data_IF_590792261190
#
_entry.id   IF_590792261190
#
_cell.length_a   1.000
_cell.length_b   1.000
_cell.length_c   1.000
_cell.angle_alpha   90.00
_cell.angle_beta   90.00
_cell.angle_gamma   90.00
#
_symmetry.space_group_name_H-M   'P 1'
#
loop_
_entity.id
_entity.type
_entity.pdbx_description
1 polymer ?
#
# COMPACT_ATOMS: atom_id res chain seq x y z
N UNK A 1 -48.77 -17.61 81.86
CA UNK A 1 -47.44 -17.23 81.81
C UNK A 1 -46.94 -16.93 79.71
N UNK A 2 -47.52 -15.49 80.17
CA UNK A 2 -46.11 -14.47 79.10
C UNK A 2 -45.94 -14.53 77.94
N UNK A 3 -45.94 -13.68 77.31
CA UNK A 3 -45.68 -12.52 77.04
C UNK A 3 -45.98 -11.89 75.03
N UNK A 4 -46.70 -11.14 75.22
CA UNK A 4 -46.77 -9.88 74.60
C UNK A 4 -45.09 -9.81 73.36
N UNK A 5 -45.03 -8.99 72.05
CA UNK A 5 -45.83 -8.19 71.59
C UNK A 5 -46.20 -7.60 70.00
N UNK A 6 -46.49 -6.94 69.53
CA UNK A 6 -46.40 -6.57 68.05
C UNK A 6 -45.63 -5.57 67.61
N UNK A 7 -45.12 -5.44 66.02
CA UNK A 7 -45.27 -3.69 65.32
C UNK A 7 -43.73 -3.32 65.33
N UNK A 8 -43.72 -3.59 63.16
CA UNK A 8 -43.18 -2.45 62.89
C UNK A 8 -41.86 -2.40 62.39
N UNK A 9 -41.39 -2.09 61.25
CA UNK A 9 -41.00 -1.45 59.82
C UNK A 9 -39.32 -1.24 60.33
N UNK A 10 -38.39 -1.59 59.79
CA UNK A 10 -37.82 -0.76 59.03
C UNK A 10 -37.06 -0.95 57.80
N UNK A 11 -36.91 -0.77 56.68
CA UNK A 11 -36.27 -0.34 55.97
C UNK A 11 -34.78 -0.17 55.89
N UNK A 12 -34.26 -0.82 55.10
CA UNK A 12 -32.44 0.06 54.80
C UNK A 12 -31.36 -1.44 53.78
N UNK A 13 -31.86 -1.39 52.75
CA UNK A 13 -30.56 -1.54 51.41
C UNK A 13 -29.67 -2.39 51.80
N UNK A 14 -29.66 -3.39 50.68
CA UNK A 14 -28.60 -3.43 49.82
C UNK A 14 -27.09 -3.34 49.86
N UNK A 15 -26.55 -4.53 50.12
CA UNK A 15 -25.08 -4.80 49.47
C UNK A 15 -25.22 -5.56 48.68
N UNK A 16 -25.68 -5.17 47.29
CA UNK A 16 -24.92 -6.26 45.96
C UNK A 16 -23.85 -6.37 46.07
N UNK A 17 -23.04 -7.50 46.55
CA UNK A 17 -21.61 -7.73 45.59
C UNK A 17 -21.91 -8.25 44.52
N UNK A 18 -21.86 -6.98 43.82
CA UNK A 18 -21.50 -7.17 42.76
C UNK A 18 -20.05 -7.63 42.04
N UNK A 19 -19.79 -8.94 42.28
CA UNK A 19 -18.40 -9.29 41.15
C UNK A 19 -18.96 -9.52 39.75
N UNK A 20 -18.20 -8.46 39.41
CA UNK A 20 -18.39 -8.77 37.95
C UNK A 20 -18.04 -9.89 36.86
N UNK A 21 -19.38 -10.88 37.10
CA UNK A 21 -19.59 -11.87 36.84
C UNK A 21 -18.95 -12.04 34.90
N UNK A 22 -17.83 -12.10 34.46
CA UNK A 22 -17.39 -11.87 33.22
C UNK A 22 -18.57 -12.79 32.80
N UNK A 23 -19.65 -12.30 32.22
CA UNK A 23 -20.74 -12.55 31.33
C UNK A 23 -19.85 -12.98 29.83
N UNK A 24 -19.77 -14.38 29.80
CA UNK A 24 -19.70 -15.15 28.79
C UNK A 24 -19.89 -14.57 27.17
N UNK A 25 -19.31 -13.41 26.65
CA UNK A 25 -19.55 -12.87 25.41
C UNK A 25 -20.30 -13.68 24.67
N UNK A 26 -21.05 -13.89 23.68
CA UNK A 26 -21.07 -14.97 22.64
C UNK A 26 -20.31 -14.81 21.57
N UNK A 27 -20.04 -15.78 20.87
CA UNK A 27 -19.51 -15.73 19.72
C UNK A 27 -19.38 -14.56 18.56
N UNK A 28 -20.26 -14.22 18.66
CA UNK A 28 -21.21 -13.31 17.69
C UNK A 28 -20.66 -12.03 18.25
N UNK A 29 -20.96 -11.54 19.45
CA UNK A 29 -20.85 -10.47 20.46
C UNK A 29 -19.17 -10.00 20.09
N UNK A 30 -18.70 -11.07 20.44
CA UNK A 30 -17.04 -11.06 20.51
C UNK A 30 -16.36 -10.81 18.94
N UNK A 31 -16.77 -11.92 17.89
CA UNK A 31 -16.79 -10.66 16.63
C UNK A 31 -17.47 -9.66 16.07
N UNK A 32 -18.02 -8.99 16.58
CA UNK A 32 -19.01 -7.60 17.09
C UNK A 32 -17.81 -6.52 17.08
N UNK A 33 -17.24 -7.28 18.68
CA UNK A 33 -16.15 -6.42 19.08
C UNK A 33 -15.56 -5.77 18.12
N UNK A 34 -14.58 -7.14 18.17
CA UNK A 34 -13.54 -7.28 17.04
C UNK A 34 -13.27 -6.80 15.47
N UNK A 35 -14.61 -6.98 15.01
CA UNK A 35 -14.80 -5.86 14.06
C UNK A 35 -15.02 -3.88 14.48
N UNK A 36 -15.68 -3.71 15.33
CA UNK A 36 -15.56 -2.12 15.99
C UNK A 36 -13.72 -2.25 16.57
N UNK A 37 -13.07 -2.77 17.45
CA UNK A 37 -11.87 -2.47 17.07
C UNK A 37 -11.30 -2.25 16.10
N UNK A 38 -11.29 -3.34 15.05
CA UNK A 38 -10.61 -3.06 14.36
C UNK A 38 -11.06 -1.52 13.33
N UNK A 39 -12.16 -1.44 13.55
CA UNK A 39 -12.24 0.20 12.51
C UNK A 39 -11.90 0.96 12.93
N UNK A 40 -11.94 0.60 14.58
CA UNK A 40 -11.39 1.99 15.75
C UNK A 40 -10.01 1.88 15.27
N UNK A 41 -9.39 0.73 15.23
CA UNK A 41 -7.54 0.97 14.79
C UNK A 41 -7.61 1.80 13.67
N UNK A 42 -8.38 1.03 12.72
CA UNK A 42 -8.40 2.45 11.11
C UNK A 42 -8.08 3.58 11.10
N UNK A 43 -8.97 3.96 12.14
CA UNK A 43 -9.60 5.11 12.45
C UNK A 43 -8.20 6.28 12.98
N UNK A 44 -7.92 5.88 14.44
CA UNK A 44 -6.94 6.06 14.61
C UNK A 44 -5.46 5.83 14.07
N UNK A 45 -5.18 4.80 13.19
CA UNK A 45 -4.54 5.47 11.75
C UNK A 45 -4.12 6.21 11.24
N UNK A 46 -5.92 6.84 10.17
CA UNK A 46 -5.90 7.54 9.99
C UNK A 46 -5.80 9.00 10.56
N UNK A 47 -5.49 9.23 11.58
CA UNK A 47 -5.74 9.95 12.49
C UNK A 47 -4.01 10.58 12.90
N UNK A 48 -3.12 9.15 13.01
CA UNK A 48 -1.74 9.27 13.11
C UNK A 48 -0.96 10.03 11.92
N UNK A 49 -1.03 9.04 11.07
CA UNK A 49 -1.06 9.55 9.26
C UNK A 49 -0.90 10.94 9.01
N UNK A 50 -2.61 11.38 8.89
CA UNK A 50 -2.57 12.76 9.21
C UNK A 50 -1.86 13.80 10.08
N UNK A 51 -1.40 13.43 11.05
CA UNK A 51 -0.56 14.14 12.17
C UNK A 51 0.74 14.30 11.92
N UNK A 52 1.29 12.97 11.34
CA UNK A 52 2.66 12.70 10.58
C UNK A 52 2.64 13.39 9.61
N UNK A 53 1.97 13.59 8.61
CA UNK A 53 2.35 14.64 7.53
C UNK A 53 1.94 15.80 7.55
N UNK A 54 1.93 16.44 9.09
CA UNK A 54 2.04 17.75 9.06
C UNK A 54 3.78 18.54 9.62
N UNK A 55 4.40 19.52 8.67
CA UNK A 55 5.56 20.15 9.40
C UNK A 55 6.43 20.27 7.93
N UNK A 56 7.87 20.40 8.47
CA UNK A 56 8.55 20.40 7.47
C UNK A 56 9.30 19.02 6.64
N UNK A 57 9.60 19.05 5.51
CA UNK A 57 9.83 17.67 5.08
C UNK A 57 10.93 16.54 5.24
N UNK A 58 11.60 17.48 6.57
CA UNK A 58 12.59 16.33 7.21
C UNK A 58 12.05 15.96 8.16
N UNK A 59 11.05 16.70 8.88
CA UNK A 59 10.41 16.39 9.90
C UNK A 59 9.23 15.34 9.99
N UNK A 60 8.62 15.47 8.45
CA UNK A 60 7.61 14.51 8.32
C UNK A 60 8.11 13.12 7.74
N UNK A 61 9.57 13.23 7.65
CA UNK A 61 9.79 11.82 6.77
C UNK A 61 10.22 11.13 8.40
N UNK A 62 11.20 12.13 9.26
CA UNK A 62 11.10 11.15 10.61
C UNK A 62 9.65 10.62 11.58
N UNK A 63 8.77 11.40 11.69
CA UNK A 63 7.80 11.41 11.86
C UNK A 63 6.78 10.14 11.48
N UNK A 64 6.77 10.18 9.86
CA UNK A 64 6.52 9.30 9.57
C UNK A 64 6.73 7.84 9.87
N UNK A 65 7.80 7.92 10.08
CA UNK A 65 8.54 6.67 10.27
C UNK A 65 7.96 5.99 11.23
N UNK A 66 8.15 6.80 13.01
CA UNK A 66 7.86 6.26 13.99
C UNK A 66 6.25 6.50 13.96
N UNK A 67 5.12 7.13 13.58
CA UNK A 67 3.88 6.23 13.06
C UNK A 67 3.88 5.14 12.46
N UNK A 68 4.79 4.98 11.40
CA UNK A 68 4.47 3.41 10.89
C UNK A 68 4.97 2.21 12.09
N UNK A 69 6.02 2.79 12.47
CA UNK A 69 6.22 1.42 12.82
C UNK A 69 5.22 1.39 14.42
N UNK A 70 4.60 2.54 14.95
CA UNK A 70 3.43 2.54 16.02
C UNK A 70 2.40 1.72 15.49
N UNK A 71 2.46 2.23 14.55
CA UNK A 71 1.13 1.15 13.87
C UNK A 71 0.96 -0.07 13.53
N UNK A 72 2.07 -0.96 13.11
CA UNK A 72 2.27 -2.17 13.27
C UNK A 72 2.59 -2.16 14.67
N UNK A 73 3.24 -2.19 15.58
CA UNK A 73 3.08 -2.86 16.65
C UNK A 73 1.57 -2.44 17.44
N UNK A 74 0.74 -1.03 17.19
CA UNK A 74 -0.97 -1.89 18.05
C UNK A 74 -1.59 -2.49 17.00
N UNK A 75 -1.70 -2.53 15.57
CA UNK A 75 -1.88 -3.81 14.71
C UNK A 75 -1.84 -5.15 15.10
N UNK A 76 -0.54 -5.61 15.10
CA UNK A 76 0.41 -6.94 15.86
C UNK A 76 -0.65 -7.46 17.08
N UNK A 77 -0.15 -5.90 17.83
CA UNK A 77 -0.85 -6.51 19.59
C UNK A 77 -2.37 -6.64 18.97
N UNK A 78 -3.27 -6.13 18.53
CA UNK A 78 -4.56 -6.53 18.14
C UNK A 78 -4.92 -7.71 17.83
N UNK A 79 -4.50 -7.95 16.62
CA UNK A 79 -4.61 -8.99 16.01
C UNK A 79 -4.28 -10.56 17.04
N UNK A 80 -3.03 -9.96 17.33
CA UNK A 80 -2.72 -11.03 18.69
C UNK A 80 -3.77 -11.70 19.92
N UNK A 81 -4.17 -10.41 20.04
CA UNK A 81 -5.55 -10.67 21.15
C UNK A 81 -6.37 -11.54 20.28
N UNK A 82 -7.14 -11.08 19.29
CA UNK A 82 -8.08 -11.14 18.83
C UNK A 82 -7.26 -13.18 18.61
N UNK A 83 -6.85 -13.17 17.68
CA UNK A 83 -5.98 -14.78 17.98
C UNK A 83 -6.55 -15.48 18.89
N UNK A 84 -5.50 -15.49 20.25
CA UNK A 84 -5.64 -15.37 21.56
C UNK A 84 -7.31 -15.72 22.24
N UNK A 85 -8.24 -14.56 21.52
CA UNK A 85 -9.83 -14.81 22.58
C UNK A 85 -10.32 -15.85 21.29
N UNK A 86 -10.11 -16.24 19.71
CA UNK A 86 -10.45 -17.24 19.24
C UNK A 86 -9.87 -18.37 19.57
N UNK A 87 -8.80 -18.52 19.89
CA UNK A 87 -8.03 -20.01 20.84
C UNK A 87 -9.01 -20.25 21.88
N UNK A 88 -8.91 -19.36 22.84
CA UNK A 88 -9.54 -20.01 24.08
C UNK A 88 -10.94 -20.13 23.80
N UNK A 89 -11.78 -19.66 23.10
CA UNK A 89 -13.14 -20.04 22.90
C UNK A 89 -13.19 -21.54 21.78
N UNK A 90 -11.99 -22.25 21.64
CA UNK A 90 -12.41 -23.52 21.53
C UNK A 90 -11.97 -23.99 19.96
N UNK A 91 -11.88 -22.21 19.15
CA UNK A 91 -11.35 -22.61 17.76
C UNK A 91 -10.30 -22.72 16.78
N UNK A 92 -10.00 -23.42 18.11
CA UNK A 92 -8.46 -24.17 17.97
C UNK A 92 -8.94 -25.83 18.00
N UNK A 93 -8.65 -26.56 16.61
CA UNK A 93 -8.57 -27.59 16.20
C UNK A 93 -9.44 -28.71 17.60
N UNK A 94 -10.48 -28.52 17.02
CA UNK A 94 -11.52 -30.17 16.67
C UNK A 94 -11.66 -30.80 15.92
N UNK A 95 -10.13 -31.52 14.95
CA UNK A 95 -11.04 -32.03 14.02
C UNK A 95 -9.17 -31.89 12.98
N UNK A 96 -8.29 -32.43 12.50
CA UNK A 96 -7.33 -32.89 11.91
C UNK A 96 -7.36 -31.89 10.42
N UNK A 97 -6.32 -31.21 10.19
CA UNK A 97 -5.68 -31.23 9.00
C UNK A 97 -6.36 -29.55 8.25
N UNK A 98 -6.91 -28.63 8.61
CA UNK A 98 -7.50 -27.94 7.75
C UNK A 98 -7.35 -26.13 9.02
N UNK A 99 -7.51 -26.50 10.38
CA UNK A 99 -7.87 -25.63 11.23
C UNK A 99 -7.06 -24.34 11.11
N UNK A 100 -5.74 -24.13 11.12
CA UNK A 100 -5.06 -22.84 10.18
C UNK A 100 -5.72 -22.00 9.45
N UNK A 101 -6.20 -22.35 8.32
CA UNK A 101 -6.61 -21.50 7.20
C UNK A 101 -7.93 -21.16 7.73
N UNK A 102 -8.52 -22.13 8.57
CA UNK A 102 -9.88 -21.25 9.29
C UNK A 102 -10.52 -20.04 10.33
N UNK A 103 -9.11 -20.22 10.83
CA UNK A 103 -8.90 -18.96 11.75
C UNK A 103 -8.36 -17.61 10.83
N UNK A 104 -7.52 -17.91 9.90
CA UNK A 104 -6.32 -16.93 9.06
C UNK A 104 -8.11 -16.36 8.01
N UNK A 105 -8.73 -17.32 8.03
CA UNK A 105 -10.12 -16.70 6.72
C UNK A 105 -10.96 -16.05 7.82
N UNK A 106 -11.42 -16.15 8.73
CA UNK A 106 -12.19 -15.56 9.69
C UNK A 106 -11.72 -14.54 10.46
N UNK A 107 -10.16 -14.17 10.85
CA UNK A 107 -9.24 -12.77 11.30
C UNK A 107 -9.72 -11.81 9.44
N UNK A 108 -9.64 -13.09 8.77
CA UNK A 108 -9.31 -11.71 7.16
C UNK A 108 -10.84 -11.33 7.18
N UNK A 109 -11.68 -11.63 7.36
CA UNK A 109 -13.19 -11.49 7.17
C UNK A 109 -13.59 -10.43 8.47
N UNK A 110 -13.07 -10.57 9.86
CA UNK A 110 -13.27 -9.73 10.69
C UNK A 110 -12.37 -8.38 10.28
N UNK A 111 -11.36 -8.32 10.01
CA UNK A 111 -10.34 -7.07 9.14
C UNK A 111 -10.86 -6.34 7.89
N UNK A 112 -12.45 -7.36 7.38
CA UNK A 112 -13.02 -6.73 6.11
C UNK A 112 -12.33 -6.86 4.60
N UNK A 113 -11.24 -7.78 4.48
CA UNK A 113 -10.15 -8.23 3.91
C UNK A 113 -11.37 -9.20 3.22
N UNK A 114 -11.74 -9.07 1.99
CA UNK A 114 -12.53 -9.99 1.29
C UNK A 114 -12.14 -10.94 0.91
N UNK A 115 -12.49 -12.38 1.28
CA UNK A 115 -11.55 -13.51 0.62
C UNK A 115 -12.43 -13.56 -1.07
N UNK A 116 -12.21 -12.43 -1.75
CA UNK A 116 -12.84 -12.74 -2.84
C UNK A 116 -11.40 -12.42 -4.06
N UNK A 117 -11.01 -13.89 -4.42
CA UNK A 117 -9.93 -13.78 -5.68
C UNK A 117 -10.59 -13.26 -6.84
N UNK A 118 -10.99 -12.04 -6.53
CA UNK A 118 -11.69 -10.90 -7.94
C UNK A 118 -10.60 -9.84 -8.15
N UNK A 119 -10.26 -10.25 -8.89
CA UNK A 119 -9.10 -8.90 -9.60
C UNK A 119 -9.82 -8.03 -9.85
N UNK A 120 -9.41 -6.89 -9.17
CA UNK A 120 -10.20 -5.47 -9.50
C UNK A 120 -10.56 -5.48 -10.25
N UNK A 121 -12.01 -5.26 -10.48
CA UNK A 121 -13.02 -4.09 -11.15
C UNK A 121 -13.30 -3.17 -10.59
N UNK A 122 -12.65 -2.82 -9.87
CA UNK A 122 -12.80 -0.76 -9.21
C UNK A 122 -13.00 -0.41 -10.39
N UNK A 123 -13.74 0.99 -11.03
CA UNK A 123 -13.56 1.40 -12.12
C UNK A 123 -12.76 2.57 -12.17
N UNK A 124 -11.87 2.41 -12.89
CA UNK A 124 -10.36 3.51 -12.55
C UNK A 124 -11.16 4.44 -12.44
N UNK A 125 -10.44 5.71 -11.25
CA UNK A 125 -10.66 6.63 -10.78
C UNK A 125 -10.87 8.05 -11.99
N UNK A 126 -11.82 8.98 -12.30
CA UNK A 126 -11.91 10.11 -12.95
C UNK A 126 -10.36 10.60 -12.94
N UNK A 127 -9.70 10.61 -12.08
CA UNK A 127 -8.03 11.26 -12.15
C UNK A 127 -7.27 10.31 -13.07
N UNK A 128 -6.89 9.19 -12.53
CA UNK A 128 -6.65 7.92 -13.53
C UNK A 128 -7.08 8.23 -15.13
N UNK A 129 -7.86 7.95 -15.31
CA UNK A 129 -8.75 8.28 -16.14
C UNK A 129 -7.75 9.72 -16.95
N UNK A 130 -8.11 10.68 -16.55
CA UNK A 130 -7.09 11.90 -16.85
C UNK A 130 -5.72 11.72 -17.68
N UNK A 131 -5.17 11.43 -16.49
CA UNK A 131 -3.81 10.79 -16.15
C UNK A 131 -3.49 10.13 -17.69
N UNK A 132 -4.44 8.98 -17.67
CA UNK A 132 -3.91 7.95 -19.12
C UNK A 132 -3.84 8.64 -20.47
N UNK A 133 -5.69 9.82 -20.55
CA UNK A 133 -5.30 10.76 -21.59
C UNK A 133 -4.45 11.44 -22.04
N UNK A 134 -3.72 12.34 -20.76
CA UNK A 134 -2.52 12.66 -21.13
C UNK A 134 -1.22 12.18 -21.58
N UNK A 135 -0.97 11.53 -20.77
CA UNK A 135 0.09 10.11 -21.54
C UNK A 135 -0.04 9.46 -23.02
N UNK A 136 -1.29 8.84 -22.90
CA UNK A 136 -1.73 8.81 -24.71
C UNK A 136 -1.32 9.84 -25.30
N UNK A 137 -1.87 11.61 -25.29
CA UNK A 137 -1.62 11.80 -26.27
C UNK A 137 -0.24 12.95 -26.21
N UNK A 138 0.58 12.85 -25.09
CA UNK A 138 2.01 13.12 -25.16
C UNK A 138 2.72 12.28 -25.50
N UNK A 139 2.26 10.93 -25.87
CA UNK A 139 3.16 9.71 -26.42
C UNK A 139 2.60 9.94 -28.33
N UNK A 140 2.05 9.80 -28.63
CA UNK A 140 1.37 10.51 -29.84
C UNK A 140 2.07 11.32 -30.30
N UNK A 141 2.01 12.63 -29.27
CA UNK A 141 3.09 13.56 -30.18
C UNK A 141 4.16 13.11 -29.99
N UNK A 142 4.83 12.67 -29.34
CA UNK A 142 6.64 12.30 -29.02
C UNK A 142 6.75 11.02 -30.62
N UNK A 143 5.96 10.48 -30.58
CA UNK A 143 5.79 9.66 -31.85
C UNK A 143 5.97 10.28 -33.03
N UNK A 144 4.75 11.28 -33.22
CA UNK A 144 5.46 12.54 -34.57
C UNK A 144 6.42 12.77 -34.61
N UNK A 145 6.94 13.48 -33.38
CA UNK A 145 8.19 14.33 -33.44
C UNK A 145 9.26 13.44 -34.33
N UNK A 146 9.31 12.22 -33.07
CA UNK A 146 10.26 10.65 -33.93
C UNK A 146 10.13 10.81 -35.44
N UNK A 147 9.21 10.50 -35.51
CA UNK A 147 8.45 10.15 -37.58
C UNK A 147 9.14 11.58 -37.88
N UNK A 148 9.12 12.34 -37.40
CA UNK A 148 9.47 13.51 -38.57
C UNK A 148 11.12 13.95 -38.52
N UNK A 149 11.10 13.62 -37.21
CA UNK A 149 13.16 13.25 -37.18
C UNK A 149 13.81 12.30 -37.78
N UNK A 150 13.39 11.14 -37.68
CA UNK A 150 13.79 9.76 -38.57
C UNK A 150 13.54 10.45 -40.33
N UNK A 151 12.70 11.35 -40.60
CA UNK A 151 12.80 11.27 -42.24
C UNK A 151 13.75 12.61 -42.46
N UNK A 152 14.36 13.58 -41.44
CA UNK A 152 15.13 14.01 -41.70
C UNK A 152 16.44 13.41 -42.10
N UNK A 153 17.07 13.58 -43.11
CA UNK A 153 18.06 12.94 -43.71
C UNK A 153 19.10 14.35 -43.81
N UNK A 154 20.28 14.23 -43.05
CA UNK A 154 21.19 15.21 -43.40
C UNK A 154 21.97 15.17 -44.43
N UNK A 155 22.30 16.65 -45.10
CA UNK A 155 22.96 16.45 -46.67
C UNK A 155 24.64 15.65 -46.38
N UNK A 156 25.43 15.80 -44.93
CA UNK A 156 26.61 15.06 -44.72
C UNK A 156 26.49 13.76 -44.92
N UNK A 157 25.32 13.03 -44.59
CA UNK A 157 25.09 11.69 -44.82
C UNK A 157 25.20 11.02 -46.03
N UNK A 158 24.38 12.27 -46.49
CA UNK A 158 24.19 11.90 -48.34
C UNK A 158 25.58 12.08 -48.85
N UNK A 159 26.41 13.06 -48.40
CA UNK A 159 27.72 13.61 -49.00
C UNK A 159 28.94 12.24 -49.02
N UNK A 160 28.41 11.91 -47.54
CA UNK A 160 29.42 10.31 -46.97
C UNK A 160 29.11 9.28 -47.50
N UNK A 161 28.00 9.07 -47.77
CA UNK A 161 27.27 8.08 -48.41
C UNK A 161 28.20 7.76 -50.05
N UNK A 162 27.52 9.23 -50.57
CA UNK A 162 28.09 9.15 -51.99
C UNK A 162 30.01 9.31 -52.15
N UNK A 163 31.13 9.61 -51.27
CA UNK A 163 32.17 9.53 -50.97
C UNK A 163 32.86 8.10 -50.80
N UNK A 164 32.20 7.48 -49.77
CA UNK A 164 32.10 5.87 -49.95
C UNK A 164 31.95 5.04 -50.92
N UNK A 165 30.84 5.30 -51.75
CA UNK A 165 30.68 4.69 -52.89
C UNK A 165 31.86 4.59 -54.27
N UNK A 166 32.33 5.38 -54.23
CA UNK A 166 33.58 6.37 -54.84
C UNK A 166 35.05 5.66 -54.41
N UNK A 167 35.17 5.54 -53.03
CA UNK A 167 36.42 4.84 -52.38
C UNK A 167 36.50 3.50 -52.22
N UNK A 168 35.05 2.69 -51.99
CA UNK A 168 34.70 1.07 -52.17
C UNK A 168 35.65 0.69 -53.65
N UNK A 169 35.39 1.17 -54.44
CA UNK A 169 35.95 0.32 -55.82
C UNK A 169 37.45 0.44 -55.17
N UNK A 170 38.40 1.28 -54.78
CA UNK A 170 39.91 1.45 -54.73
C UNK A 170 40.09 1.10 -53.16
N UNK A 171 39.37 0.20 -52.41
CA UNK A 171 39.77 -0.30 -51.30
C UNK A 171 40.06 0.65 -49.71
N UNK A 172 39.81 1.92 -50.55
CA UNK A 172 40.03 2.67 -49.86
C UNK A 172 38.47 3.32 -48.77
N UNK A 173 38.45 3.26 -47.27
CA UNK A 173 37.29 4.06 -45.83
C UNK A 173 37.91 5.38 -45.72
N UNK A 174 37.08 5.92 -45.15
CA UNK A 174 36.93 7.39 -44.89
C UNK A 174 37.41 7.32 -43.68
N UNK A 175 38.38 7.75 -42.91
CA UNK A 175 38.30 8.19 -41.08
C UNK A 175 38.17 9.57 -41.03
N UNK A 176 37.32 9.69 -39.83
CA UNK A 176 36.05 11.01 -39.41
C UNK A 176 37.72 11.39 -38.47
N UNK A 177 38.04 12.93 -38.69
CA UNK A 177 38.83 13.45 -38.41
C UNK A 177 37.67 14.87 -37.42
N UNK A 178 38.45 15.44 -36.42
CA UNK A 178 37.94 16.57 -36.25
C UNK A 178 37.73 17.40 -36.16
N UNK A 179 36.27 18.40 -36.65
CA UNK A 179 36.37 19.48 -37.46
C UNK A 179 36.44 20.53 -36.59
N UNK A 180 38.20 20.98 -36.80
CA UNK A 180 38.79 21.78 -36.12
C UNK A 180 39.60 22.64 -37.03
N UNK A 181 40.60 23.93 -36.90
CA UNK A 181 41.58 24.93 -38.19
C UNK A 181 42.45 23.54 -38.23
N UNK A 182 42.81 22.66 -37.44
CA UNK A 182 44.13 21.74 -37.39
C UNK A 182 43.70 20.58 -38.42
N UNK A 183 42.55 20.35 -38.88
CA UNK A 183 41.87 19.18 -39.24
C UNK A 183 43.02 18.62 -40.66
N UNK A 184 43.45 19.33 -41.21
CA UNK A 184 44.48 19.04 -42.64
C UNK A 184 45.68 18.26 -41.68
N UNK A 185 46.29 18.89 -40.36
CA UNK A 185 47.64 18.52 -40.05
C UNK A 185 47.31 17.20 -39.61
N UNK A 186 46.30 16.69 -38.89
CA UNK A 186 45.70 15.71 -38.17
C UNK A 186 45.38 14.59 -39.43
N UNK A 187 44.97 14.75 -40.37
CA UNK A 187 44.90 13.89 -41.79
C UNK A 187 45.90 13.80 -41.90
N UNK A 188 47.44 13.84 -42.06
CA UNK A 188 48.42 13.74 -42.10
C UNK A 188 49.53 12.77 -41.00
N UNK A 189 48.97 12.95 -39.67
CA UNK A 189 49.70 12.64 -38.67
C UNK A 189 49.02 11.00 -38.65
N UNK A 190 47.64 10.49 -38.73
CA UNK A 190 47.27 9.59 -38.60
C UNK A 190 47.11 8.28 -39.95
#
# INVERSE_FOLDING_TARGET
MADATQVEDKLSEEISENTPEKKQETLEEMLSRHRKETTDLQNKEIAMKKVAAKGSKAEQKAKKKLVDEEISKLSMKLKERHAEELSSLGYSSSGAGNGRGNLDNLIRAIAGVSVTNQADRSKPSKGIKRRGKRSQQEAAREQRIQEEQSKIVSDRMIESEKLEQKLEPLGLTINEIKPDGHCIYRAVED
#
